data_IF_350830032011
#
_entry.id   IF_350830032011
#
_cell.length_a   1.000
_cell.length_b   1.000
_cell.length_c   1.000
_cell.angle_alpha   90.00
_cell.angle_beta   90.00
_cell.angle_gamma   90.00
#
_symmetry.space_group_name_H-M   'P 1'
#
loop_
_entity.id
_entity.type
_entity.pdbx_description
1 polymer ?
#
# COMPACT_ATOMS: atom_id res chain seq x y z
N UNK A 1 6.95 16.00 -8.56
CA UNK A 1 6.87 15.64 -7.10
C UNK A 1 6.14 14.26 -6.50
N UNK A 2 6.65 13.37 -6.14
CA UNK A 2 5.77 12.56 -5.45
C UNK A 2 4.98 12.46 -4.37
N UNK A 3 3.81 12.12 -4.21
CA UNK A 3 3.03 11.89 -3.04
C UNK A 3 3.24 10.11 -2.89
N UNK A 4 3.43 9.73 -1.78
CA UNK A 4 3.28 8.34 -1.71
C UNK A 4 2.40 8.05 -0.43
N UNK A 5 1.12 6.95 -0.69
CA UNK A 5 0.54 6.86 0.17
C UNK A 5 0.23 5.45 0.47
N UNK A 6 0.46 5.13 1.72
CA UNK A 6 0.27 3.78 2.17
C UNK A 6 -1.21 3.60 2.72
N UNK A 7 -2.17 2.46 2.49
CA UNK A 7 -3.48 2.42 3.24
C UNK A 7 -3.51 1.33 3.91
N UNK A 8 -3.63 1.30 5.48
CA UNK A 8 -4.07 0.74 6.57
C UNK A 8 -5.05 1.06 7.06
N UNK A 9 -5.34 0.10 8.93
CA UNK A 9 -6.12 0.83 9.59
C UNK A 9 -5.46 0.89 10.54
N UNK A 10 -5.95 2.66 11.27
CA UNK A 10 -4.64 2.75 12.44
C UNK A 10 -4.89 1.99 13.90
N UNK A 11 -4.05 2.09 14.38
CA UNK A 11 -4.02 1.70 16.07
C UNK A 11 -3.39 0.10 15.94
N UNK A 12 -2.81 0.06 17.42
CA UNK A 12 -2.11 -0.98 17.53
C UNK A 12 -2.89 -2.70 17.67
N UNK A 13 -3.94 -2.67 17.77
CA UNK A 13 -4.58 -4.18 17.00
C UNK A 13 -4.52 -4.62 15.95
N UNK A 14 -4.63 -3.73 15.07
CA UNK A 14 -4.22 -3.62 13.70
C UNK A 14 -2.53 -3.77 13.14
N UNK A 15 -1.79 -3.36 13.96
CA UNK A 15 -0.46 -3.35 13.37
C UNK A 15 0.13 -4.28 12.57
N UNK A 16 -0.14 -5.49 12.77
CA UNK A 16 0.52 -6.93 12.29
C UNK A 16 -0.50 -7.64 11.82
N UNK A 17 -1.49 -6.74 11.09
CA UNK A 17 -2.93 -7.35 10.57
C UNK A 17 -2.51 -7.51 8.54
N UNK A 18 -3.44 -8.33 7.84
CA UNK A 18 -3.29 -8.39 6.49
C UNK A 18 -3.71 -7.09 5.70
N UNK A 19 -4.31 -6.38 6.49
CA UNK A 19 -4.77 -4.81 6.28
C UNK A 19 -3.68 -3.73 6.06
N UNK A 20 -2.91 -3.66 6.56
CA UNK A 20 -1.32 -2.91 7.27
C UNK A 20 -0.55 -3.08 6.30
N UNK A 21 -0.69 -3.38 5.06
CA UNK A 21 0.64 -3.48 4.14
C UNK A 21 0.97 -2.51 3.54
N UNK A 22 -0.28 -1.71 3.15
CA UNK A 22 0.50 -0.36 2.88
C UNK A 22 1.11 0.56 3.75
N UNK A 23 0.65 0.61 4.95
CA UNK A 23 1.43 0.93 6.47
C UNK A 23 2.79 0.75 6.51
N UNK A 24 3.10 -1.24 6.26
CA UNK A 24 4.23 -1.59 6.50
C UNK A 24 5.09 -1.16 5.37
N UNK A 25 4.70 -1.21 4.35
CA UNK A 25 5.76 -0.32 2.89
C UNK A 25 6.00 1.39 3.27
N UNK A 26 5.22 1.84 3.97
CA UNK A 26 6.03 2.87 4.40
C UNK A 26 6.57 3.40 5.28
N UNK A 27 6.69 2.31 6.20
CA UNK A 27 7.45 2.20 7.25
C UNK A 27 8.66 1.76 7.21
N UNK A 28 9.05 1.16 6.23
CA UNK A 28 10.34 0.08 5.37
C UNK A 28 10.61 1.31 4.36
N UNK A 29 10.12 2.01 3.60
CA UNK A 29 10.22 2.89 2.47
C UNK A 29 11.22 3.99 2.97
N UNK A 30 10.35 4.79 4.85
CA UNK A 30 10.65 5.26 5.74
C UNK A 30 12.03 5.04 6.41
N UNK A 31 12.23 3.96 6.83
CA UNK A 31 13.41 3.48 7.09
C UNK A 31 14.69 3.55 6.21
N UNK A 32 14.72 3.26 4.67
CA UNK A 32 15.68 2.86 3.57
C UNK A 32 15.76 4.36 3.31
N UNK A 33 15.31 4.94 3.65
CA UNK A 33 15.83 6.63 3.19
C UNK A 33 15.87 7.70 4.47
N UNK A 34 16.36 7.16 5.74
CA UNK A 34 15.78 8.33 6.75
C UNK A 34 15.22 9.25 7.14
N UNK A 35 13.93 8.71 6.92
CA UNK A 35 12.46 9.82 6.69
C UNK A 35 11.66 9.45 8.02
N UNK A 36 11.26 10.62 8.72
CA UNK A 36 10.23 10.34 9.85
C UNK A 36 9.25 11.00 9.16
N UNK A 37 7.91 9.79 9.65
CA UNK A 37 6.78 9.83 9.66
C UNK A 37 6.09 9.55 10.95
N UNK A 38 5.95 10.84 11.21
CA UNK A 38 5.58 11.36 12.53
C UNK A 38 4.70 12.45 12.63
N UNK A 39 4.63 13.50 11.75
CA UNK A 39 3.95 14.50 11.49
C UNK A 39 1.70 13.90 12.03
N UNK A 40 0.95 14.45 12.64
CA UNK A 40 -0.20 14.32 12.47
C UNK A 40 -0.95 15.01 11.83
N UNK A 41 -1.23 15.10 10.46
CA UNK A 41 -2.00 15.49 9.33
C UNK A 41 -2.74 15.68 8.45
N UNK A 42 -4.49 16.42 8.26
CA UNK A 42 -5.09 15.28 7.59
C UNK A 42 -6.01 14.37 7.67
N UNK A 43 -5.65 13.74 9.62
CA UNK A 43 -6.10 12.50 9.93
C UNK A 43 -5.07 11.61 9.23
N UNK A 44 -4.14 12.20 8.89
CA UNK A 44 -2.76 10.92 8.60
C UNK A 44 -1.67 11.47 8.90
N UNK A 45 -0.50 10.23 9.20
CA UNK A 45 0.60 10.62 9.39
C UNK A 45 1.28 10.69 8.42
N UNK A 46 1.80 11.67 8.64
CA UNK A 46 2.39 12.22 6.99
C UNK A 46 3.83 12.45 7.65
N UNK A 47 5.14 12.89 6.45
CA UNK A 47 5.96 13.56 6.64
C UNK A 47 6.04 14.35 4.79
N UNK A 48 6.04 15.79 5.21
CA UNK A 48 6.02 16.90 4.52
C UNK A 48 5.10 17.10 3.41
N UNK A 49 4.53 18.01 3.13
CA UNK A 49 4.49 19.00 2.29
C UNK A 49 3.27 19.46 1.42
N UNK A 50 2.64 20.34 1.48
CA UNK A 50 1.64 21.25 0.44
C UNK A 50 2.27 20.94 -1.02
N UNK A 51 1.41 20.66 -1.61
CA UNK A 51 1.71 20.41 -3.71
C UNK A 51 0.86 19.99 -4.40
N UNK A 52 0.21 21.01 -5.13
CA UNK A 52 -0.59 20.50 -6.55
C UNK A 52 0.70 19.41 -7.10
N UNK A 53 0.15 17.88 -7.60
CA UNK A 53 0.75 16.93 -8.21
C UNK A 53 -0.21 16.80 -9.21
N UNK A 54 0.50 15.79 -10.02
CA UNK A 54 -0.15 15.17 -11.36
C UNK A 54 -0.59 14.17 -10.67
N UNK A 55 -1.38 13.29 -11.14
CA UNK A 55 -2.21 12.09 -11.07
C UNK A 55 -1.41 10.88 -11.24
N UNK A 56 -0.13 11.03 -12.24
CA UNK A 56 1.00 10.31 -12.24
C UNK A 56 2.20 10.02 -11.09
N UNK A 57 2.48 11.45 -10.71
CA UNK A 57 2.88 11.32 -9.32
C UNK A 57 2.46 10.73 -7.77
N UNK A 58 0.75 10.05 -7.78
CA UNK A 58 0.70 9.80 -6.24
C UNK A 58 0.56 8.06 -6.62
N UNK A 59 1.74 7.99 -5.94
CA UNK A 59 1.93 6.53 -5.80
C UNK A 59 1.25 5.99 -4.24
N UNK A 60 -0.20 4.53 -4.77
CA UNK A 60 -0.96 4.45 -3.52
C UNK A 60 -0.44 2.91 -3.48
N UNK A 61 0.08 2.29 -2.30
CA UNK A 61 0.13 0.87 -1.80
C UNK A 61 -0.95 0.31 -0.98
N UNK A 62 -1.24 -0.94 -0.79
CA UNK A 62 -1.96 -1.49 -0.63
C UNK A 62 -1.92 -2.58 -0.68
N UNK A 63 -2.77 -4.28 0.07
CA UNK A 63 -3.37 -5.19 0.67
C UNK A 63 -4.36 -5.34 -0.92
N UNK A 64 -4.01 -6.56 -1.25
CA UNK A 64 -5.19 -7.28 -2.09
C UNK A 64 -5.15 -8.65 -2.23
N UNK A 65 -6.47 -9.52 -1.81
CA UNK A 65 -6.36 -10.52 -1.41
C UNK A 65 -6.93 -11.24 -2.43
N UNK A 66 -6.70 -11.23 -3.83
CA UNK A 66 -7.05 -11.54 -5.35
C UNK A 66 -5.49 -11.68 -5.62
N UNK A 67 -4.37 -11.77 -4.95
CA UNK A 67 -3.18 -11.98 -5.19
C UNK A 67 -2.69 -13.28 -4.28
N UNK A 68 -1.65 -13.70 -4.97
CA UNK A 68 -0.97 -14.92 -3.90
C UNK A 68 -0.26 -14.03 -2.69
N UNK A 69 -0.05 -14.44 -1.48
CA UNK A 69 0.70 -13.67 -0.74
C UNK A 69 2.29 -13.69 -0.84
N UNK A 70 2.68 -12.81 -0.68
CA UNK A 70 4.17 -12.59 -0.87
C UNK A 70 4.21 -11.78 -1.95
N UNK A 71 3.13 -11.64 -3.16
CA UNK A 71 3.44 -11.53 -4.17
C UNK A 71 2.99 -9.64 -4.17
N UNK A 72 3.94 -8.84 -5.08
CA UNK A 72 3.19 -7.58 -5.95
C UNK A 72 3.29 -7.42 -6.93
N UNK A 73 2.28 -6.28 -7.80
CA UNK A 73 1.74 -6.00 -8.64
C UNK A 73 1.68 -4.71 -8.84
N UNK A 74 2.42 -4.17 -9.77
CA UNK A 74 2.24 -2.64 -9.83
C UNK A 74 1.55 -2.24 -11.39
N UNK A 75 1.21 -1.60 -11.56
CA UNK A 75 0.14 -0.83 -12.50
C UNK A 75 -0.02 1.00 -12.05
N UNK A 76 -0.22 1.36 -13.41
CA UNK A 76 -0.16 2.75 -13.67
C UNK A 76 -1.79 3.52 -13.61
N UNK A 77 -2.59 2.15 -13.74
CA UNK A 77 -4.13 2.52 -13.31
C UNK A 77 -4.98 1.13 -13.00
N UNK A 78 -5.93 1.57 -12.53
CA UNK A 78 -7.04 0.62 -12.57
C UNK A 78 -8.24 0.81 -11.41
N UNK A 79 -9.20 -0.38 -11.31
CA UNK A 79 -10.20 -0.01 -10.50
C UNK A 79 -9.63 0.08 -9.01
N UNK A 80 -10.95 -0.38 -7.77
CA UNK A 80 -10.36 -0.25 -6.69
C UNK A 80 -10.50 -2.10 -6.25
N UNK A 81 -11.04 -2.49 -6.98
CA UNK A 81 -11.61 -4.11 -6.45
C UNK A 81 -12.61 -3.84 -5.19
N UNK A 82 -12.48 -4.59 -3.97
CA UNK A 82 -13.00 -4.53 -2.88
C UNK A 82 -12.22 -3.47 -2.16
N UNK A 83 -10.96 -2.88 -2.38
CA UNK A 83 -10.22 -2.53 -1.36
C UNK A 83 -10.95 -1.08 -0.86
N UNK A 84 -11.95 -0.92 0.31
CA UNK A 84 -12.83 0.07 0.77
C UNK A 84 -11.63 1.66 0.52
N UNK A 85 -10.65 1.21 0.85
CA UNK A 85 -9.58 2.83 0.82
C UNK A 85 -9.10 3.49 -0.48
N UNK A 86 -9.05 2.19 -1.16
CA UNK A 86 -8.85 2.60 -2.67
C UNK A 86 -10.20 3.25 -3.36
N UNK A 87 -11.38 3.04 -2.88
CA UNK A 87 -12.76 3.09 -3.37
C UNK A 87 -12.84 4.75 -2.66
N UNK A 88 -12.23 4.58 -1.68
CA UNK A 88 -12.81 6.33 -1.07
C UNK A 88 -11.79 6.71 -2.12
N UNK A 89 -10.19 6.93 -2.15
CA UNK A 89 -9.34 7.31 -2.91
C UNK A 89 -10.20 7.80 -4.15
N UNK A 90 -10.24 6.60 -5.33
CA UNK A 90 -10.92 7.05 -6.22
C UNK A 90 -12.55 7.83 -6.46
N UNK A 91 -12.74 7.65 -5.39
CA UNK A 91 -14.15 8.87 -4.86
C UNK A 91 -13.95 9.73 -4.61
N UNK A 92 -12.86 10.43 -3.93
CA UNK A 92 -12.38 11.73 -3.10
C UNK A 92 -11.68 12.24 -4.85
N UNK A 93 -10.96 11.90 -5.84
CA UNK A 93 -10.15 12.59 -6.66
C UNK A 93 -10.64 12.35 -7.92
N UNK A 94 -11.95 11.36 -7.98
CA UNK A 94 -12.87 11.52 -9.42
C UNK A 94 -12.13 10.39 -10.60
N UNK A 95 -11.06 9.90 -10.05
CA UNK A 95 -9.68 9.49 -11.23
C UNK A 95 -9.29 8.25 -10.61
N UNK A 96 -8.91 7.13 -11.62
CA UNK A 96 -8.55 5.88 -11.28
C UNK A 96 -7.16 5.80 -12.19
N UNK A 97 -6.84 6.88 -12.78
CA UNK A 97 -5.48 7.09 -13.23
C UNK A 97 -4.34 7.53 -12.71
N UNK A 98 -4.07 6.52 -11.96
CA UNK A 98 -2.53 7.04 -10.80
C UNK A 98 -2.12 5.70 -10.40
N UNK A 99 -0.06 5.53 -10.41
CA UNK A 99 0.12 4.61 -9.87
C UNK A 99 -0.48 4.08 -9.05
N UNK A 100 -0.29 2.20 -8.97
CA UNK A 100 -0.32 1.56 -7.53
C UNK A 100 0.47 0.20 -7.62
N UNK A 101 0.87 0.39 -6.33
CA UNK A 101 1.01 -1.11 -5.95
C UNK A 101 0.53 -1.85 -4.58
N UNK A 102 0.29 -3.22 -5.52
CA UNK A 102 -0.80 -3.93 -4.57
C UNK A 102 0.37 -5.41 -3.91
N UNK A 103 0.07 -5.63 -3.08
CA UNK A 103 0.59 -5.91 -1.90
C UNK A 103 -0.35 -7.31 -1.96
N UNK A 104 0.29 -8.96 -2.32
CA UNK A 104 -0.98 -9.78 -2.44
C UNK A 104 -0.85 -10.56 -0.98
N UNK A 105 -1.70 -10.94 -0.22
CA UNK A 105 -2.17 -11.31 1.48
C UNK A 105 -2.67 -12.96 0.94
N UNK A 106 -2.90 -13.22 -0.13
CA UNK A 106 -3.44 -14.63 -0.33
C UNK A 106 -4.82 -14.14 -0.68
N UNK A 107 -5.73 -15.51 -1.02
CA UNK A 107 -7.04 -15.52 -1.27
C UNK A 107 -7.59 -15.92 0.03
N UNK A 108 -8.46 -15.58 0.19
CA UNK A 108 -9.81 -15.69 1.53
C UNK A 108 -11.11 -16.43 0.48
N UNK A 109 -11.06 -17.75 1.43
CA UNK A 109 -12.20 -18.45 1.12
C UNK A 109 -13.73 -17.96 0.57
N UNK A 110 -13.81 -16.66 0.60
CA UNK A 110 -15.09 -15.85 -0.10
C UNK A 110 -15.82 -16.14 1.53
N UNK A 111 -16.91 -15.10 0.97
CA UNK A 111 -17.75 -15.18 2.18
C UNK A 111 -17.99 -13.77 2.93
N UNK A 112 -18.54 -14.00 4.16
CA UNK A 112 -18.55 -13.18 5.66
C UNK A 112 -17.08 -13.55 6.47
N UNK A 113 -16.72 -14.43 5.85
CA UNK A 113 -14.81 -14.70 6.68
C UNK A 113 -14.07 -13.44 6.10
N UNK A 114 -14.07 -13.01 4.66
CA UNK A 114 -12.79 -12.23 3.94
C UNK A 114 -12.58 -10.95 5.00
N UNK A 115 -13.56 -10.49 6.36
CA UNK A 115 -13.08 -9.52 7.15
C UNK A 115 -12.09 -9.72 8.17
N UNK A 116 -12.76 -10.84 8.51
CA UNK A 116 -11.69 -11.66 9.63
C UNK A 116 -10.51 -11.95 9.02
N UNK A 117 -10.41 -12.59 7.66
CA UNK A 117 -8.84 -12.92 7.28
C UNK A 117 -8.25 -11.78 7.34
N UNK A 118 -8.52 -10.48 6.43
CA UNK A 118 -7.72 -9.31 6.69
C UNK A 118 -7.45 -8.58 7.70
N UNK A 119 -8.03 -8.82 8.49
CA UNK A 119 -7.85 -8.30 10.19
C UNK A 119 -7.18 -9.18 10.92
N UNK A 120 -7.27 -10.51 10.57
CA UNK A 120 -7.16 -11.86 10.89
C UNK A 120 -5.31 -11.34 11.22
N UNK A 121 -4.37 -11.86 12.05
CA UNK A 121 -2.90 -11.74 12.09
C UNK A 121 -2.07 -12.96 10.94
N UNK A 122 -0.98 -12.85 10.41
CA UNK A 122 -0.48 -13.82 9.59
C UNK A 122 -0.06 -14.88 10.36
N UNK A 123 -0.15 -15.84 9.65
CA UNK A 123 0.72 -17.54 10.28
C UNK A 123 2.56 -17.03 10.22
N UNK A 124 3.27 -17.49 10.81
CA UNK A 124 4.90 -17.57 10.92
C UNK A 124 5.08 -17.33 9.77
N UNK A 125 4.62 -18.54 8.73
CA UNK A 125 5.26 -19.11 8.20
C UNK A 125 5.16 -17.86 6.83
N UNK A 126 3.81 -17.23 6.71
CA UNK A 126 3.25 -16.02 5.70
C UNK A 126 3.91 -14.56 6.07
N UNK A 127 4.85 -14.29 7.30
CA UNK A 127 4.84 -13.63 7.59
C UNK A 127 6.24 -13.02 6.82
N UNK A 128 7.40 -13.98 6.64
CA UNK A 128 8.24 -13.97 5.81
C UNK A 128 7.90 -13.76 4.56
N UNK A 129 7.24 -14.07 4.02
CA UNK A 129 6.48 -13.93 2.63
C UNK A 129 6.15 -12.60 2.54
N UNK A 130 5.79 -12.07 3.37
CA UNK A 130 5.14 -10.55 3.58
C UNK A 130 5.88 -10.10 3.84
N UNK A 131 6.81 -9.91 4.52
CA UNK A 131 8.15 -9.10 4.81
C UNK A 131 8.82 -8.76 3.36
N UNK A 132 9.01 -9.76 2.88
CA UNK A 132 9.75 -9.48 1.68
C UNK A 132 8.83 -8.85 0.66
N UNK A 133 7.79 -9.30 0.77
CA UNK A 133 7.31 -8.41 -0.53
C UNK A 133 6.82 -7.12 0.16
N UNK A 134 6.70 -6.42 1.02
CA UNK A 134 6.97 -5.12 1.81
C UNK A 134 8.09 -4.69 1.59
N UNK A 135 9.58 -5.29 1.17
CA UNK A 135 10.72 -4.65 1.26
C UNK A 135 10.77 -4.31 -0.47
N UNK A 136 10.35 -5.40 -1.33
CA UNK A 136 10.03 -5.57 -2.93
C UNK A 136 9.00 -3.88 -3.42
N UNK A 137 8.10 -3.86 -2.54
CA UNK A 137 7.19 -2.43 -2.68
C UNK A 137 8.23 -1.34 -2.44
N UNK A 138 8.66 -1.59 -1.15
CA UNK A 138 9.65 -0.50 -0.87
C UNK A 138 10.67 -0.03 -2.00
N UNK A 139 11.20 -1.01 -3.01
CA UNK A 139 11.97 -1.14 -3.37
C UNK A 139 11.91 -0.32 -5.29
N UNK A 140 10.43 -1.22 -4.92
CA UNK A 140 9.86 -1.13 -6.27
C UNK A 140 9.46 0.66 -6.35
N UNK A 141 8.95 1.19 -5.02
CA UNK A 141 8.92 2.98 -5.10
C UNK A 141 10.41 3.84 -5.77
N UNK A 142 11.33 3.02 -5.23
CA UNK A 142 12.41 3.92 -5.51
C UNK A 142 12.90 3.46 -6.98
N UNK A 143 12.29 2.41 -7.22
CA UNK A 143 12.79 2.39 -8.94
C UNK A 143 11.51 3.07 -9.50
N UNK A 144 10.26 3.23 -9.68
CA UNK A 144 9.76 4.30 -10.07
C UNK A 144 10.08 5.75 -9.92
N UNK A 145 10.67 6.19 -8.60
CA UNK A 145 11.19 7.87 -8.38
C UNK A 145 12.41 7.89 -9.49
N UNK A 146 13.48 6.66 -9.89
CA UNK A 146 14.44 7.17 -10.16
C UNK A 146 14.45 6.91 -11.85
N UNK A 147 13.96 5.68 -12.32
CA UNK A 147 13.78 4.95 -13.69
C UNK A 147 12.28 5.36 -14.53
N UNK A 148 10.97 5.80 -13.19
CA UNK A 148 9.91 5.31 -14.02
C UNK A 148 9.17 3.92 -14.06
N UNK A 149 8.05 4.10 -13.55
CA UNK A 149 6.90 3.08 -13.57
C UNK A 149 6.89 2.04 -14.42
N UNK A 150 7.15 2.03 -15.97
CA UNK A 150 7.76 1.11 -16.76
C UNK A 150 8.94 0.11 -16.75
N UNK A 151 9.83 0.86 -15.70
CA UNK A 151 10.68 -0.24 -15.56
C UNK A 151 10.80 -0.96 -14.03
N UNK A 152 9.69 -0.17 -12.89
CA UNK A 152 9.70 -0.95 -11.97
C UNK A 152 8.59 -1.98 -12.14
N UNK A 153 7.64 -2.17 -13.62
CA UNK A 153 6.66 -3.20 -13.78
C UNK A 153 7.57 -4.41 -14.17
#
# INVERSE_FOLDING_TARGET
>A
MFVIVGLGNPGKKYEKTRHNMGFLAIDKLAEKHDIKVNKLKHKALTGDGYYDIDLEDLIVIYDDFDLEIGTIRIRKKGSAGSHNGMKSIIGQIQSKDFPRIRIGIGKSGGGAEWKDFVLGKTSKQDEKLIEDAVDRAADAVGCILEKGIDKAM
#
